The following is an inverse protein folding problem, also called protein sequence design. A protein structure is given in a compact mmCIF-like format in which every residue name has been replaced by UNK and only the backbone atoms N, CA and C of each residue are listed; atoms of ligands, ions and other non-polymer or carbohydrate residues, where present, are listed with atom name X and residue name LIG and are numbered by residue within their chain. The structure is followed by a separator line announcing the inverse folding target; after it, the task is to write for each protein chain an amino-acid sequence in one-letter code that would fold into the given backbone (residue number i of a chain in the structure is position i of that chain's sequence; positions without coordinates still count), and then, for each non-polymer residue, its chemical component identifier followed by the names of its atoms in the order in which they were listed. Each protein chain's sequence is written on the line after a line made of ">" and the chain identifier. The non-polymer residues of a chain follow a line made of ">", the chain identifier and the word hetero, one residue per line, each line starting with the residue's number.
data_IF_102177686165
#
_entry.id   IF_102177686165
#
_cell.length_a   1.000
_cell.length_b   1.000
_cell.length_c   1.000
_cell.angle_alpha   90.00
_cell.angle_beta   90.00
_cell.angle_gamma   90.00
#
_symmetry.space_group_name_H-M   'P 1'
#
loop_
_entity.id
_entity.type
_entity.pdbx_description
1 polymer ?
#
# COMPACT_ATOMS: atom_id res chain seq x y z
N UNK A 1 -3.84 5.57 3.59
CA UNK A 1 -3.13 6.37 2.44
C UNK A 1 -2.56 5.44 1.92
N UNK A 2 -2.24 5.36 0.26
CA UNK A 2 -1.03 4.59 -0.17
C UNK A 2 -0.05 5.48 0.05
N UNK A 3 1.63 4.27 0.56
CA UNK A 3 2.80 5.22 0.17
C UNK A 3 2.87 6.05 -0.72
N UNK A 4 3.67 7.20 -0.56
CA UNK A 4 4.08 8.05 -1.67
C UNK A 4 5.72 7.72 -2.24
N UNK A 5 5.39 7.54 -3.07
CA UNK A 5 6.65 6.96 -4.25
C UNK A 5 7.70 7.93 -4.05
N UNK A 6 8.99 7.39 -3.79
CA UNK A 6 10.09 8.43 -3.79
C UNK A 6 10.13 8.92 -5.18
N UNK A 7 10.47 9.94 -5.23
CA UNK A 7 11.26 10.31 -6.61
C UNK A 7 12.91 9.70 -7.10
N UNK A 8 13.08 10.30 -8.21
CA UNK A 8 14.08 9.74 -8.85
C UNK A 8 15.25 10.38 -8.74
N UNK A 9 15.81 11.45 -7.87
CA UNK A 9 16.57 11.97 -7.27
C UNK A 9 16.66 11.64 -5.77
N UNK A 10 16.45 11.30 -5.32
CA UNK A 10 16.10 10.63 -4.08
C UNK A 10 16.48 9.53 -4.10
N UNK A 11 16.74 9.01 -5.16
CA UNK A 11 17.39 7.38 -5.30
C UNK A 11 19.14 7.86 -5.59
N UNK A 12 19.62 7.38 -4.91
CA UNK A 12 21.76 7.24 -4.94
C UNK A 12 21.66 7.02 -6.12
N UNK A 13 21.23 6.33 -7.43
CA UNK A 13 21.37 5.72 -8.57
C UNK A 13 22.65 4.92 -8.52
N UNK A 14 23.53 4.97 -7.31
CA UNK A 14 24.83 3.94 -7.19
C UNK A 14 24.56 2.38 -6.99
N UNK A 15 23.28 2.09 -6.98
CA UNK A 15 23.08 0.36 -6.62
C UNK A 15 22.86 -0.11 -4.98
N UNK A 16 23.15 1.16 -4.04
CA UNK A 16 22.48 0.51 -2.77
C UNK A 16 21.82 -0.30 -2.10
N UNK A 17 22.06 -1.35 -1.61
CA UNK A 17 20.76 -2.40 -1.16
C UNK A 17 21.02 -2.01 0.48
N UNK A 18 19.81 -2.04 1.36
CA UNK A 18 18.65 -2.19 0.24
C UNK A 18 18.42 -0.41 -0.40
N UNK A 19 17.78 -0.54 -1.33
CA UNK A 19 17.43 0.93 -2.07
C UNK A 19 16.19 1.74 -1.26
N UNK A 20 15.89 2.89 -1.99
CA UNK A 20 14.71 3.47 -1.54
C UNK A 20 13.89 2.92 -1.69
N UNK A 21 13.45 1.88 -3.26
CA UNK A 21 12.41 1.38 -3.80
C UNK A 21 12.03 0.51 -3.11
N UNK A 22 13.23 -0.55 -2.41
CA UNK A 22 12.99 -1.58 -1.83
C UNK A 22 11.96 -0.94 -0.15
N UNK A 23 12.16 -0.58 0.59
CA UNK A 23 11.25 -0.06 1.19
C UNK A 23 9.85 0.64 0.66
N UNK A 24 10.05 1.36 -0.43
CA UNK A 24 8.80 2.19 -0.63
C UNK A 24 7.64 0.59 -1.05
N UNK A 25 8.84 -0.66 -1.85
CA UNK A 25 7.86 -1.49 -2.04
C UNK A 25 7.18 -2.39 -1.01
N UNK A 26 8.23 -2.45 0.09
CA UNK A 26 7.68 -3.41 1.40
C UNK A 26 6.37 -2.58 2.11
N UNK A 27 6.54 -1.19 2.48
CA UNK A 27 5.69 -0.35 2.80
C UNK A 27 3.91 -0.03 1.58
N UNK A 28 4.16 -0.37 0.44
CA UNK A 28 3.58 -0.72 -0.48
C UNK A 28 2.35 -2.17 -0.42
N UNK A 29 3.48 -3.10 0.04
CA UNK A 29 2.82 -4.56 0.24
C UNK A 29 2.07 -4.74 1.08
N UNK A 30 2.18 -4.38 2.34
CA UNK A 30 1.64 -3.89 3.47
C UNK A 30 0.42 -2.82 3.49
N UNK A 31 0.60 -1.85 2.83
CA UNK A 31 -0.85 -1.19 2.29
C UNK A 31 -1.86 -2.11 1.48
N UNK A 32 -1.67 -2.58 0.57
CA UNK A 32 -2.37 -3.61 -0.52
C UNK A 32 -2.89 -4.68 0.43
N UNK A 33 -2.70 -5.33 1.72
CA UNK A 33 -2.86 -6.40 2.66
C UNK A 33 -4.05 -5.67 3.92
N UNK A 34 -3.77 -4.58 3.87
CA UNK A 34 -4.68 -3.87 5.07
C UNK A 34 -5.61 -3.47 4.26
N UNK A 35 -5.20 -2.78 3.21
CA UNK A 35 -6.81 -2.14 1.91
C UNK A 35 -7.37 -3.42 1.98
N UNK A 36 -7.02 -4.22 1.40
CA UNK A 36 -7.77 -5.55 1.39
C UNK A 36 -8.62 -5.76 2.63
N UNK A 37 -7.80 -5.77 3.27
CA UNK A 37 -8.84 -6.37 4.77
C UNK A 37 -9.73 -5.52 4.87
N UNK A 38 -9.32 -4.14 4.85
CA UNK A 38 -11.00 -3.32 4.78
C UNK A 38 -12.21 -3.24 3.86
N UNK A 39 -11.47 -3.83 2.75
CA UNK A 39 -12.21 -3.73 1.79
C UNK A 39 -13.59 -4.70 1.87
N UNK A 40 -13.10 -6.23 2.20
CA UNK A 40 -13.65 -7.25 2.66
C UNK A 40 -14.79 -6.83 3.74
N UNK A 41 -14.24 -5.59 5.24
CA UNK A 41 -15.21 -5.33 6.00
C UNK A 41 -16.27 -4.68 5.32
N UNK A 42 -15.80 -3.80 4.48
CA UNK A 42 -16.93 -2.92 3.69
C UNK A 42 -18.06 -3.69 3.52
N UNK A 43 -17.46 -4.49 2.42
CA UNK A 43 -18.73 -5.63 1.54
C UNK A 43 -19.27 -6.11 2.54
N UNK A 44 -19.17 -7.13 3.39
CA UNK A 44 -20.10 -7.57 4.63
C UNK A 44 -20.84 -6.46 5.37
N UNK A 45 -20.32 -5.08 5.66
CA UNK A 45 -21.18 -4.15 6.04
C UNK A 45 -22.36 -3.66 5.07
N UNK A 46 -22.13 -3.63 3.62
CA UNK A 46 -23.02 -2.99 2.45
C UNK A 46 -23.90 -4.59 2.48
N UNK A 47 -23.55 -5.81 2.91
CA UNK A 47 -24.51 -6.91 2.56
C UNK A 47 -25.33 -6.55 3.86
N UNK A 48 -24.70 -6.31 4.88
CA UNK A 48 -25.43 -6.64 5.74
C UNK A 48 -26.35 -5.42 6.24
N UNK A 49 -26.59 -4.36 5.29
CA UNK A 49 -27.47 -3.36 5.33
C UNK A 49 -28.38 -4.08 4.47
N UNK A 50 -30.15 -3.95 5.38
CA UNK A 50 -31.32 -4.11 4.48
C UNK A 50 -31.66 -3.01 3.61
N UNK A 51 -31.07 -1.90 3.45
CA UNK A 51 -31.19 -0.82 3.03
C UNK A 51 -30.76 -0.85 1.71
N UNK A 52 -29.25 -1.13 1.46
CA UNK A 52 -28.62 -1.23 0.17
C UNK A 52 -29.26 -1.99 -0.79
#
# INVERSE_FOLDING_TARGET
>A
MPPERPGDDECCGSGCDPCIFDYYYQEMDRYREELRAWEARQAARHAEDPAS
#
